data_IF_334103005957
#
_entry.id   IF_334103005957
#
_cell.length_a   1.000
_cell.length_b   1.000
_cell.length_c   1.000
_cell.angle_alpha   90.00
_cell.angle_beta   90.00
_cell.angle_gamma   90.00
#
_symmetry.space_group_name_H-M   'P 1'
#
loop_
_entity.id
_entity.type
_entity.pdbx_description
1 polymer ?
#
# COMPACT_ATOMS: atom_id res chain seq x y z
N UNK A 1 27.67 15.33 33.41
CA UNK A 1 26.55 15.03 32.70
C UNK A 1 26.04 13.84 32.66
N UNK A 2 24.72 14.06 33.40
CA UNK A 2 24.08 12.71 34.22
C UNK A 2 23.78 12.34 33.23
N UNK A 3 23.35 10.72 32.87
CA UNK A 3 22.11 10.31 32.14
C UNK A 3 20.70 10.32 32.56
N UNK A 4 19.59 11.34 32.03
CA UNK A 4 18.60 10.98 32.50
C UNK A 4 17.91 9.67 32.44
N UNK A 5 18.06 9.27 33.59
CA UNK A 5 17.29 7.86 34.10
C UNK A 5 15.98 8.22 34.63
N UNK A 6 14.88 8.07 34.20
CA UNK A 6 13.57 7.94 34.68
C UNK A 6 13.68 7.10 35.80
N UNK A 7 12.90 8.26 36.48
CA UNK A 7 11.96 7.69 38.18
C UNK A 7 10.88 7.75 38.18
N UNK A 8 10.68 6.36 36.48
CA UNK A 8 9.20 6.78 36.74
C UNK A 8 9.23 4.86 36.86
N UNK A 9 8.60 4.33 37.74
CA UNK A 9 8.06 3.18 38.25
C UNK A 9 7.01 2.74 37.41
N UNK A 10 6.91 2.35 36.31
CA UNK A 10 6.19 2.74 34.91
C UNK A 10 5.62 0.80 34.83
N UNK A 11 4.58 -0.12 35.68
CA UNK A 11 4.22 -1.01 35.24
C UNK A 11 3.11 -0.73 33.19
N UNK A 12 4.20 -1.31 32.34
CA UNK A 12 4.02 -0.79 31.32
C UNK A 12 3.99 0.24 30.31
N UNK A 13 5.33 1.10 29.55
CA UNK A 13 5.25 2.01 28.74
C UNK A 13 4.51 1.85 27.87
N UNK A 14 3.89 3.30 27.41
CA UNK A 14 3.44 2.92 25.97
C UNK A 14 4.05 3.58 24.84
N UNK A 15 4.51 3.13 23.36
CA UNK A 15 5.59 3.65 22.40
C UNK A 15 4.52 3.42 21.00
N UNK A 16 5.15 4.68 20.57
CA UNK A 16 4.81 4.59 18.83
C UNK A 16 5.77 4.88 18.29
N UNK A 17 5.99 3.98 17.10
CA UNK A 17 7.02 3.58 16.39
C UNK A 17 6.55 4.44 14.54
N UNK A 18 7.14 5.09 14.15
CA UNK A 18 7.08 6.04 12.68
C UNK A 18 8.41 5.38 12.27
N UNK A 19 8.14 5.23 11.11
CA UNK A 19 9.17 4.30 10.31
C UNK A 19 8.87 4.67 8.68
N UNK A 20 9.83 5.32 7.96
CA UNK A 20 10.19 6.26 6.85
C UNK A 20 11.21 5.04 6.25
N UNK A 21 10.68 4.25 5.65
CA UNK A 21 11.74 3.57 4.47
C UNK A 21 11.72 4.13 2.85
N UNK A 22 12.99 4.80 3.08
CA UNK A 22 13.49 5.39 1.39
C UNK A 22 14.02 4.43 0.64
N UNK A 23 14.87 4.88 -0.39
CA UNK A 23 15.74 3.91 -0.90
C UNK A 23 16.88 3.51 -0.39
N UNK A 24 17.40 4.80 0.19
CA UNK A 24 19.07 4.83 0.79
C UNK A 24 19.28 4.68 1.79
N UNK A 25 18.07 5.00 2.34
CA UNK A 25 18.02 5.37 4.12
C UNK A 25 16.83 4.54 4.76
N UNK A 26 16.38 4.03 6.03
CA UNK A 26 15.22 4.13 6.45
C UNK A 26 15.63 5.33 8.56
N UNK A 27 14.69 5.85 7.81
CA UNK A 27 14.26 6.84 9.33
C UNK A 27 13.30 6.55 10.05
N UNK A 28 13.43 6.01 11.16
CA UNK A 28 12.83 5.85 12.41
C UNK A 28 12.51 6.38 13.42
N UNK A 29 11.66 6.74 13.82
CA UNK A 29 11.31 7.68 15.19
C UNK A 29 10.59 7.15 16.22
N UNK A 30 10.99 6.70 17.26
CA UNK A 30 10.24 6.76 18.60
C UNK A 30 9.73 7.23 19.77
N UNK A 31 8.75 7.45 19.54
CA UNK A 31 8.08 8.18 20.96
C UNK A 31 7.74 7.46 22.42
N UNK A 32 8.19 7.35 23.43
CA UNK A 32 7.87 6.76 24.88
C UNK A 32 7.39 7.88 25.37
N UNK A 33 5.85 6.96 26.20
CA UNK A 33 5.07 7.92 26.87
C UNK A 33 5.85 8.53 28.05
N UNK A 34 6.05 9.88 28.94
CA UNK A 34 6.70 10.24 29.64
C UNK A 34 8.09 10.05 29.71
N UNK A 35 9.10 10.00 28.71
CA UNK A 35 10.01 10.89 28.34
C UNK A 35 9.90 11.88 27.35
N UNK A 36 11.04 13.02 27.80
CA UNK A 36 11.46 14.28 27.27
C UNK A 36 11.77 13.86 25.59
N UNK A 37 12.86 13.34 25.69
CA UNK A 37 13.64 12.88 24.57
C UNK A 37 12.99 11.72 23.56
N UNK A 38 12.57 12.05 21.87
CA UNK A 38 12.27 11.13 21.07
C UNK A 38 13.80 10.46 20.81
N UNK A 39 13.12 9.37 20.68
CA UNK A 39 14.53 8.35 19.93
C UNK A 39 14.37 8.44 18.62
N UNK A 40 15.44 8.84 17.86
CA UNK A 40 15.85 8.83 16.26
C UNK A 40 16.80 7.61 16.21
N UNK A 41 16.52 6.68 14.93
CA UNK A 41 17.52 5.54 14.12
C UNK A 41 17.24 5.95 12.75
N UNK A 42 18.75 6.19 12.17
CA UNK A 42 18.96 5.97 10.76
C UNK A 42 19.70 4.80 10.11
N UNK A 43 19.43 4.35 9.26
CA UNK A 43 19.65 3.16 9.00
C UNK A 43 19.97 3.07 7.11
N UNK A 44 20.92 2.19 6.77
CA UNK A 44 21.00 1.96 5.59
C UNK A 44 19.64 1.01 5.09
N UNK A 45 19.19 1.65 3.73
CA UNK A 45 17.67 0.60 3.58
C UNK A 45 17.94 -0.68 3.25
N UNK A 46 19.52 -0.89 2.62
CA UNK A 46 19.55 -2.22 2.64
C UNK A 46 21.22 -2.41 3.07
N UNK A 47 21.57 -3.54 3.99
CA UNK A 47 22.55 -3.81 4.16
C UNK A 47 23.05 -5.11 5.16
N UNK A 48 23.12 -6.14 4.34
CA UNK A 48 22.65 -7.69 4.14
C UNK A 48 23.61 -7.68 5.65
N UNK A 49 25.13 -7.52 5.35
CA UNK A 49 25.54 -8.10 6.20
C UNK A 49 25.80 -7.93 8.01
N UNK A 50 24.54 -6.81 8.48
CA UNK A 50 24.30 -6.45 9.08
C UNK A 50 22.99 -7.16 9.40
N UNK A 51 22.40 -6.25 9.14
CA UNK A 51 20.31 -7.05 9.14
C UNK A 51 20.25 -7.27 7.76
N UNK A 52 18.84 -8.35 8.27
CA UNK A 52 18.21 -8.79 7.14
C UNK A 52 16.88 -7.39 6.43
N UNK A 53 16.63 -6.72 7.52
CA UNK A 53 15.65 -5.85 7.06
C UNK A 53 15.99 -4.21 8.38
N UNK A 54 16.04 -2.95 7.40
CA UNK A 54 15.97 -2.23 8.37
C UNK A 54 15.24 -1.52 9.52
N UNK A 55 13.46 -1.40 8.96
CA UNK A 55 12.55 -1.31 9.62
C UNK A 55 13.00 -2.49 10.89
N UNK A 56 12.61 -3.58 10.92
CA UNK A 56 12.92 -4.45 11.92
C UNK A 56 13.78 -3.70 12.64
N UNK A 57 15.03 -3.90 12.33
CA UNK A 57 16.53 -3.57 12.48
C UNK A 57 16.41 -1.80 13.43
N UNK A 58 15.31 -1.41 13.14
CA UNK A 58 15.21 0.39 13.46
C UNK A 58 14.28 0.20 14.79
N UNK A 59 13.47 -0.94 15.01
CA UNK A 59 12.39 -0.79 15.94
C UNK A 59 13.17 -1.64 16.75
N UNK A 60 14.04 -2.56 16.65
CA UNK A 60 15.03 -3.41 17.34
C UNK A 60 15.96 -2.18 18.40
N UNK A 61 16.38 -1.33 17.87
CA UNK A 61 17.70 -0.12 18.37
C UNK A 61 16.56 0.64 19.48
N UNK A 62 15.62 0.59 18.68
CA UNK A 62 13.80 2.10 20.05
C UNK A 62 13.58 1.21 21.15
N UNK A 63 13.72 -0.02 21.01
CA UNK A 63 12.98 -0.61 22.18
C UNK A 63 14.11 -1.23 22.92
N UNK A 64 15.80 -1.15 22.55
CA UNK A 64 16.31 -1.05 23.50
C UNK A 64 16.99 0.16 24.10
N UNK A 65 16.79 1.30 23.72
CA UNK A 65 17.19 2.81 23.94
C UNK A 65 15.79 3.19 24.75
N UNK A 66 14.54 2.08 24.45
CA UNK A 66 13.63 2.12 25.22
C UNK A 66 13.30 1.59 26.66
N UNK A 67 14.01 0.55 26.51
CA UNK A 67 13.99 -0.22 27.77
C UNK A 67 15.45 -0.49 28.62
N UNK A 68 16.30 -0.10 28.23
CA UNK A 68 17.79 -0.51 28.33
C UNK A 68 18.33 -1.85 28.12
N UNK A 69 17.65 -2.37 27.77
CA UNK A 69 17.62 -4.24 28.09
C UNK A 69 18.00 -4.24 25.88
N UNK A 70 19.43 -5.41 26.03
CA UNK A 70 19.81 -5.87 24.74
C UNK A 70 18.52 -6.50 23.81
N UNK A 71 18.41 -6.18 22.89
CA UNK A 71 18.15 -7.47 22.14
C UNK A 71 18.54 -7.86 21.24
N UNK A 72 18.70 -9.53 21.46
CA UNK A 72 19.62 -10.35 20.09
C UNK A 72 19.00 -10.06 18.77
N UNK A 73 19.64 -10.07 17.69
CA UNK A 73 19.00 -9.76 16.31
C UNK A 73 19.08 -11.39 15.98
N UNK A 74 18.91 -12.05 16.19
CA UNK A 74 18.60 -13.67 16.15
C UNK A 74 17.03 -13.83 16.82
N UNK A 75 16.32 -13.00 17.78
CA UNK A 75 15.34 -13.28 18.37
C UNK A 75 14.06 -12.25 18.06
N UNK A 76 12.68 -13.35 18.12
CA UNK A 76 12.05 -12.29 17.79
C UNK A 76 11.30 -11.06 18.80
N UNK A 77 10.98 -9.58 18.15
CA UNK A 77 11.08 -8.66 18.64
C UNK A 77 9.84 -8.45 19.75
N UNK A 78 10.10 -8.57 21.50
CA UNK A 78 8.52 -8.68 21.79
C UNK A 78 8.32 -7.62 22.61
N UNK A 79 6.75 -7.00 22.80
CA UNK A 79 6.41 -6.09 23.22
C UNK A 79 6.00 -6.13 24.82
N UNK A 80 6.57 -7.30 25.11
CA UNK A 80 5.87 -7.49 26.70
C UNK A 80 6.39 -6.46 27.75
N UNK A 81 7.28 -5.83 27.58
CA UNK A 81 7.98 -4.55 28.31
C UNK A 81 7.05 -3.19 28.25
N UNK A 82 5.83 -3.10 27.04
CA UNK A 82 4.84 -2.21 26.69
C UNK A 82 3.57 -2.67 26.92
N UNK A 83 3.02 -1.29 27.56
CA UNK A 83 1.27 -1.60 28.01
C UNK A 83 0.11 -1.47 26.58
N UNK A 84 1.26 -0.61 25.51
CA UNK A 84 0.78 -0.42 24.16
C UNK A 84 2.08 -0.05 23.18
N UNK A 85 2.06 -0.94 21.99
CA UNK A 85 2.83 -0.53 20.93
C UNK A 85 2.17 -0.03 19.62
N UNK A 86 2.44 1.12 19.17
CA UNK A 86 2.05 1.33 17.97
C UNK A 86 2.63 1.73 16.86
N UNK A 87 2.75 0.81 15.77
CA UNK A 87 3.98 1.32 14.81
C UNK A 87 3.23 1.35 12.92
N UNK A 88 3.84 2.94 12.47
CA UNK A 88 3.34 3.21 11.11
C UNK A 88 4.41 3.41 10.58
N UNK A 89 4.19 2.84 9.10
CA UNK A 89 5.52 2.56 8.29
C UNK A 89 5.12 3.42 6.94
N UNK A 90 5.43 4.11 6.39
CA UNK A 90 5.57 4.61 5.41
C UNK A 90 6.83 4.14 4.12
N UNK A 91 6.68 3.96 2.79
CA UNK A 91 7.51 3.22 2.48
C UNK A 91 7.62 3.83 1.11
N UNK A 92 8.87 4.27 0.36
CA UNK A 92 8.78 4.52 -0.94
C UNK A 92 9.05 3.47 -2.37
N UNK A 93 9.22 1.74 -1.60
CA UNK A 93 9.23 1.26 -2.40
C UNK A 93 8.83 0.75 -3.95
N UNK A 94 7.28 0.67 -3.24
CA UNK A 94 6.25 0.78 -4.38
C UNK A 94 6.31 1.62 -5.12
N UNK A 95 6.36 3.34 -4.83
CA UNK A 95 6.47 4.41 -5.88
C UNK A 95 7.82 3.88 -6.93
N UNK A 96 8.81 3.57 -6.20
CA UNK A 96 10.02 3.82 -7.18
C UNK A 96 9.88 2.07 -7.64
N UNK A 97 9.57 1.10 -7.48
CA UNK A 97 9.22 0.23 -8.19
C UNK A 97 8.46 0.40 -9.47
N UNK A 98 7.56 1.63 -9.39
CA UNK A 98 6.27 1.78 -10.78
C UNK A 98 6.90 2.43 -11.48
N UNK A 99 8.15 3.50 -10.79
CA UNK A 99 8.92 4.44 -11.49
C UNK A 99 9.91 3.74 -12.09
N UNK A 100 10.13 2.50 -11.60
CA UNK A 100 11.64 1.97 -12.77
C UNK A 100 11.36 0.90 -13.54
N UNK A 101 9.89 0.55 -13.15
CA UNK A 101 9.56 -0.51 -14.13
C UNK A 101 9.19 -1.94 -13.56
N UNK A 102 10.39 -2.11 -12.09
CA UNK A 102 10.23 -3.69 -11.10
C UNK A 102 9.48 -3.81 -10.78
N UNK A 103 8.34 -4.32 -11.69
CA UNK A 103 7.21 -5.10 -10.93
C UNK A 103 7.28 -6.66 -11.81
N UNK A 104 6.35 -7.46 -11.80
CA UNK A 104 6.20 -8.54 -12.26
C UNK A 104 5.52 -8.55 -13.69
N UNK A 105 5.06 -9.57 -13.90
CA UNK A 105 4.62 -9.62 -15.25
C UNK A 105 3.17 -9.44 -15.26
N UNK A 106 2.12 -8.38 -15.74
CA UNK A 106 0.78 -8.87 -15.06
C UNK A 106 -0.20 -8.75 -16.99
N UNK A 107 -1.25 -9.53 -16.72
CA UNK A 107 -1.76 -9.29 -17.63
C UNK A 107 -3.34 -8.62 -16.82
N UNK A 108 -4.06 -7.75 -18.28
CA UNK A 108 -4.70 -7.04 -18.25
C UNK A 108 -6.27 -8.08 -18.81
N UNK A 109 -7.36 -8.15 -17.70
CA UNK A 109 -8.47 -8.82 -18.12
C UNK A 109 -9.20 -7.65 -18.13
N UNK A 110 -10.46 -7.67 -19.29
CA UNK A 110 -11.24 -6.31 -19.17
C UNK A 110 -12.26 -6.78 -19.86
N UNK A 111 -13.33 -5.93 -19.85
CA UNK A 111 -14.66 -5.74 -20.89
C UNK A 111 -14.42 -6.32 -22.77
N UNK A 112 -14.76 -7.30 -23.21
CA UNK A 112 -14.82 -7.40 -24.65
C UNK A 112 -14.96 -5.82 -25.32
N UNK A 113 -14.35 -5.55 -26.63
CA UNK A 113 -14.23 -4.47 -27.24
C UNK A 113 -13.71 -3.30 -26.37
N UNK A 114 -12.88 -3.35 -25.51
CA UNK A 114 -11.96 -2.41 -24.37
C UNK A 114 -10.80 -2.89 -24.38
N UNK A 115 -9.87 -3.43 -24.92
CA UNK A 115 -8.85 -3.84 -24.90
C UNK A 115 -8.19 -2.75 -25.05
N UNK A 116 -8.19 -1.68 -25.79
CA UNK A 116 -7.57 -0.61 -26.13
C UNK A 116 -7.39 0.63 -24.85
N UNK A 117 -8.81 0.49 -24.01
CA UNK A 117 -8.77 1.49 -22.86
C UNK A 117 -7.89 1.97 -22.04
N UNK A 118 -6.59 1.27 -21.76
CA UNK A 118 -5.87 1.92 -20.79
C UNK A 118 -4.44 2.42 -21.51
N UNK A 119 -4.20 1.95 -23.17
CA UNK A 119 -3.81 2.63 -23.95
C UNK A 119 -4.17 3.65 -24.35
N UNK A 120 -5.64 3.78 -24.66
CA UNK A 120 -6.06 5.38 -25.34
C UNK A 120 -5.73 6.46 -23.90
N UNK A 121 -6.37 5.78 -22.69
CA UNK A 121 -6.32 6.45 -21.72
C UNK A 121 -7.62 7.53 -22.05
N UNK A 122 -7.14 8.41 -21.28
CA UNK A 122 -8.30 9.77 -21.30
C UNK A 122 -8.45 10.52 -22.07
N UNK A 123 -7.49 10.52 -23.50
CA UNK A 123 -7.17 11.66 -24.58
C UNK A 123 -6.23 13.04 -23.80
N UNK A 124 -6.34 13.27 -22.78
CA UNK A 124 -5.45 14.61 -21.84
C UNK A 124 -4.46 14.37 -22.60
N UNK A 125 -4.21 15.95 -22.72
CA UNK A 125 -3.12 16.47 -23.65
C UNK A 125 -2.48 17.59 -22.79
N UNK A 126 -1.04 17.50 -22.19
CA UNK A 126 -1.10 18.81 -21.45
C UNK A 126 -0.17 19.32 -21.98
N UNK A 127 0.00 19.16 -23.19
CA UNK A 127 0.78 20.21 -24.12
C UNK A 127 0.18 20.08 -25.91
N UNK A 128 -1.46 21.02 -25.94
CA UNK A 128 -2.28 20.64 -26.72
C UNK A 128 -1.68 20.71 -28.22
N UNK A 129 -0.70 21.51 -28.35
CA UNK A 129 0.15 22.24 -29.69
C UNK A 129 1.41 21.15 -29.83
N UNK A 130 1.27 20.02 -29.24
CA UNK A 130 2.58 19.55 -29.71
C UNK A 130 2.36 18.08 -30.53
N UNK A 131 2.82 18.32 -31.70
CA UNK A 131 2.79 17.14 -32.76
C UNK A 131 3.24 15.76 -32.67
N UNK A 132 4.79 15.63 -31.74
CA UNK A 132 4.80 15.19 -31.31
C UNK A 132 4.67 14.07 -29.84
N UNK A 133 3.15 13.73 -29.73
CA UNK A 133 2.94 13.37 -28.29
C UNK A 133 3.19 11.67 -27.88
N UNK A 134 4.45 12.08 -26.37
CA UNK A 134 4.77 10.98 -25.89
C UNK A 134 3.71 10.85 -25.17
N UNK A 135 3.13 9.40 -25.14
CA UNK A 135 2.99 9.09 -24.15
C UNK A 135 3.12 8.14 -22.87
N UNK A 136 3.06 7.93 -21.70
CA UNK A 136 3.28 6.78 -20.92
C UNK A 136 3.17 5.60 -21.36
N UNK A 137 4.30 4.60 -21.40
CA UNK A 137 3.80 3.01 -21.57
C UNK A 137 2.73 2.60 -20.43
N UNK A 138 2.22 1.29 -21.39
CA UNK A 138 0.82 0.64 -19.97
C UNK A 138 1.89 -0.70 -19.20
N UNK A 139 1.40 -1.00 -18.36
CA UNK A 139 2.23 -1.41 -17.27
C UNK A 139 1.85 -2.85 -17.48
N UNK A 140 0.64 -3.88 -18.55
CA UNK A 140 0.38 -4.74 -18.86
C UNK A 140 1.46 -5.45 -19.96
N UNK A 141 1.73 -6.86 -20.05
CA UNK A 141 1.83 -7.19 -21.55
C UNK A 141 1.03 -8.22 -22.39
N UNK A 142 -0.05 -8.43 -21.72
CA UNK A 142 -1.27 -9.30 -22.22
C UNK A 142 -2.84 -8.84 -22.06
N UNK A 143 -3.72 -8.55 -23.13
CA UNK A 143 -4.88 -8.43 -22.35
C UNK A 143 -5.56 -9.65 -22.68
N UNK A 144 -6.49 -9.76 -22.17
CA UNK A 144 -7.95 -11.00 -22.06
C UNK A 144 -8.95 -10.27 -22.14
N UNK A 145 -9.92 -10.24 -23.07
CA UNK A 145 -11.28 -9.59 -23.17
C UNK A 145 -12.48 -10.59 -22.63
N UNK A 146 -12.93 -10.49 -21.84
CA UNK A 146 -14.38 -10.83 -21.12
C UNK A 146 -15.17 -11.07 -22.21
N UNK A 147 -15.69 -12.06 -22.13
CA UNK A 147 -17.41 -11.58 -22.62
C UNK A 147 -18.35 -11.68 -21.60
N UNK A 148 -18.15 -10.29 -20.69
CA UNK A 148 -19.49 -9.68 -20.01
C UNK A 148 -19.60 -8.14 -20.22
N UNK A 149 -20.84 -7.86 -19.77
CA UNK A 149 -21.13 -6.47 -19.30
C UNK A 149 -21.60 -6.15 -18.51
N UNK A 150 -21.54 -5.07 -17.15
CA UNK A 150 -21.73 -4.98 -16.01
C UNK A 150 -22.96 -3.44 -16.65
N UNK A 151 -24.46 -3.34 -16.00
CA UNK A 151 -24.84 -2.52 -16.09
C UNK A 151 -25.68 -1.86 -15.30
N UNK A 152 -25.38 -0.43 -14.99
CA UNK A 152 -26.70 -0.11 -13.92
C UNK A 152 -27.80 0.00 -14.36
N UNK A 153 -28.72 -0.71 -13.40
CA UNK A 153 -30.47 -1.51 -13.59
C UNK A 153 -30.92 0.10 -14.61
N UNK A 154 -31.03 1.39 -14.95
CA UNK A 154 -31.50 2.03 -15.28
C UNK A 154 -31.32 3.15 -16.56
N UNK A 155 -29.56 2.53 -16.95
CA UNK A 155 -29.60 3.52 -18.20
C UNK A 155 -28.34 3.29 -19.04
N UNK A 156 -27.41 2.24 -18.82
CA UNK A 156 -26.43 2.51 -19.90
C UNK A 156 -26.01 2.13 -21.43
N UNK A 157 -27.34 1.81 -21.77
CA UNK A 157 -27.80 0.84 -22.91
C UNK A 157 -28.57 1.03 -23.95
N UNK A 158 -30.16 1.54 -23.03
CA UNK A 158 -31.28 1.85 -23.11
C UNK A 158 -31.64 2.74 -22.61
N UNK A 159 -32.34 4.17 -23.31
CA UNK A 159 -32.80 5.04 -22.79
C UNK A 159 -34.39 5.08 -22.29
N UNK A 160 -34.92 3.78 -22.23
CA UNK A 160 -36.23 3.63 -21.83
C UNK A 160 -36.42 2.30 -21.24
N UNK A 161 -35.48 1.76 -20.37
CA UNK A 161 -35.42 0.91 -19.62
C UNK A 161 -36.54 -0.10 -18.93
N UNK A 162 -37.11 -1.05 -19.29
CA UNK A 162 -37.91 -1.95 -18.81
C UNK A 162 -37.66 -2.55 -17.56
N UNK A 163 -37.96 -2.00 -16.52
CA UNK A 163 -37.23 -2.64 -14.82
C UNK A 163 -37.55 -4.19 -14.66
N UNK A 164 -38.64 -4.29 -14.91
CA UNK A 164 -39.75 -6.03 -14.83
C UNK A 164 -39.36 -6.71 -15.66
N UNK A 165 -39.08 -6.21 -17.28
CA UNK A 165 -38.32 -7.17 -17.95
C UNK A 165 -36.87 -7.78 -17.46
N UNK A 166 -36.04 -7.15 -17.36
CA UNK A 166 -34.91 -7.10 -16.77
C UNK A 166 -34.75 -8.19 -15.65
N UNK A 167 -35.63 -7.59 -14.30
CA UNK A 167 -35.79 -8.51 -13.50
C UNK A 167 -36.44 -10.43 -13.90
N UNK A 168 -37.42 -9.85 -14.58
CA UNK A 168 -37.60 -11.42 -14.86
C UNK A 168 -36.60 -12.33 -15.91
N UNK A 169 -35.87 -11.57 -16.74
CA UNK A 169 -34.40 -11.97 -17.28
C UNK A 169 -33.23 -12.36 -16.20
N UNK A 170 -33.07 -11.73 -15.22
CA UNK A 170 -32.69 -12.15 -14.72
C UNK A 170 -32.62 -13.83 -14.09
N UNK A 171 -34.15 -13.77 -13.71
CA UNK A 171 -34.32 -15.28 -13.11
C UNK A 171 -34.37 -16.30 -14.12
N UNK A 172 -33.96 -15.94 -15.33
CA UNK A 172 -34.75 -17.17 -16.69
C UNK A 172 -33.31 -17.14 -17.32
N UNK A 173 -32.54 -16.14 -17.73
CA UNK A 173 -31.13 -16.20 -18.33
C UNK A 173 -29.99 -16.69 -17.54
N UNK A 174 -29.24 -18.12 -18.38
CA UNK A 174 -28.20 -17.81 -17.79
C UNK A 174 -26.88 -17.73 -17.42
N UNK A 175 -27.25 -16.52 -18.33
CA UNK A 175 -26.20 -15.40 -18.97
C UNK A 175 -25.76 -14.02 -18.10
N UNK A 176 -26.82 -14.17 -17.11
CA UNK A 176 -27.53 -13.14 -16.53
C UNK A 176 -26.67 -13.53 -15.01
N UNK A 177 -26.32 -12.48 -14.68
CA UNK A 177 -25.79 -12.62 -12.65
C UNK A 177 -26.46 -11.02 -12.10
N UNK A 178 -26.47 -11.53 -11.08
CA UNK A 178 -26.42 -9.89 -10.01
C UNK A 178 -25.04 -9.81 -9.43
N UNK A 179 -24.67 -9.17 -9.47
CA UNK A 179 -23.11 -8.75 -8.71
C UNK A 179 -23.65 -8.12 -7.12
N UNK A 180 -22.22 -8.12 -6.33
CA UNK A 180 -22.71 -8.18 -4.82
C UNK A 180 -23.11 -6.83 -4.56
N UNK A 181 -22.88 -5.81 -5.41
CA UNK A 181 -23.29 -4.62 -5.56
C UNK A 181 -24.59 -4.05 -6.36
N UNK A 182 -25.57 -4.51 -6.50
CA UNK A 182 -26.30 -5.47 -7.18
C UNK A 182 -26.86 -4.90 -8.47
N UNK A 183 -26.23 -4.44 -9.17
CA UNK A 183 -25.56 -4.66 -10.65
C UNK A 183 -26.10 -5.52 -11.12
N UNK A 184 -26.32 -5.91 -12.58
CA UNK A 184 -26.76 -7.16 -13.43
C UNK A 184 -26.03 -6.90 -15.07
#
# INVERSE_FOLDING_TARGET
MAPHRLDANVDGLNIKIAIDRGGTFTDCLGIVEGREDDIVVKLLSQDPSNYADAPIEGIRRILEQATGKSIPRSEKLSTGDFSSVSIRMGTTVATNALLERKGDRVALLITKGFKDALQIGNQSRPHLFDLNIRRPDVLYEDVVEVDERVTIEDYQQNPTPDKEALAASLETDPHLTRGVSGEV
#
